data_IF_297532046304
#
_entry.id   IF_297532046304
#
_cell.length_a   1.000
_cell.length_b   1.000
_cell.length_c   1.000
_cell.angle_alpha   90.00
_cell.angle_beta   90.00
_cell.angle_gamma   90.00
#
_symmetry.space_group_name_H-M   'P 1'
#
loop_
_entity.id
_entity.type
_entity.pdbx_description
1 polymer ?
#
# COMPACT_ATOMS: atom_id res chain seq x y z
N UNK A 1 46.60 -42.30 -2.48
CA UNK A 1 46.17 -40.66 -3.17
C UNK A 1 44.87 -41.07 -3.65
N UNK A 2 43.69 -40.13 -2.36
CA UNK A 2 42.24 -40.06 -3.49
C UNK A 2 41.27 -40.81 -2.55
N UNK A 3 40.60 -40.24 -1.85
CA UNK A 3 39.28 -40.93 -1.19
C UNK A 3 39.45 -41.38 0.31
N UNK A 4 39.96 -40.03 0.95
CA UNK A 4 39.62 -40.50 2.56
C UNK A 4 39.94 -39.32 3.32
N UNK A 5 39.26 -38.16 3.00
CA UNK A 5 39.54 -37.15 3.19
C UNK A 5 38.19 -36.06 3.43
N UNK A 6 37.24 -36.54 3.40
CA UNK A 6 35.47 -36.25 2.90
C UNK A 6 34.99 -36.83 3.95
N UNK A 7 35.58 -37.06 5.57
CA UNK A 7 34.45 -37.28 6.57
C UNK A 7 34.93 -37.02 7.40
N UNK A 8 35.50 -36.11 8.05
CA UNK A 8 35.83 -35.74 9.31
C UNK A 8 36.02 -33.81 9.66
N UNK A 9 35.18 -33.38 9.15
CA UNK A 9 34.82 -31.45 9.41
C UNK A 9 32.96 -31.50 9.71
N UNK A 10 32.39 -32.46 10.07
CA UNK A 10 31.32 -32.82 10.14
C UNK A 10 30.41 -33.02 11.99
N UNK A 11 31.76 -32.37 12.69
CA UNK A 11 31.49 -32.81 13.97
C UNK A 11 31.91 -31.64 14.47
N UNK A 12 31.20 -30.41 15.10
CA UNK A 12 31.38 -29.17 15.31
C UNK A 12 29.79 -28.61 15.58
N UNK A 13 29.33 -28.97 16.76
CA UNK A 13 27.71 -28.58 17.50
C UNK A 13 27.24 -27.46 16.52
N UNK A 14 25.59 -27.55 16.93
CA UNK A 14 24.74 -26.78 15.94
C UNK A 14 24.30 -25.25 16.55
N UNK A 15 24.84 -24.55 15.76
CA UNK A 15 23.64 -23.30 15.73
C UNK A 15 23.37 -23.72 14.83
N UNK A 16 22.05 -24.14 14.95
CA UNK A 16 21.12 -24.87 14.18
C UNK A 16 20.11 -23.65 13.30
N UNK A 17 19.98 -22.55 14.18
CA UNK A 17 19.46 -21.26 14.05
C UNK A 17 20.17 -20.67 13.04
N UNK A 18 21.44 -20.23 13.09
CA UNK A 18 22.34 -19.22 11.92
C UNK A 18 22.82 -20.16 10.38
N UNK A 19 22.46 -21.51 10.91
CA UNK A 19 22.66 -22.20 9.47
C UNK A 19 21.50 -22.28 8.51
N UNK A 20 20.18 -22.28 9.06
CA UNK A 20 19.08 -22.50 8.76
C UNK A 20 18.75 -21.25 7.93
N UNK A 21 18.59 -19.89 8.65
CA UNK A 21 18.77 -18.69 8.03
C UNK A 21 19.18 -18.08 6.90
N UNK A 22 20.47 -19.28 6.97
CA UNK A 22 21.47 -18.49 5.91
C UNK A 22 20.80 -19.08 4.52
N UNK A 23 20.05 -20.43 4.39
CA UNK A 23 19.48 -21.71 3.72
C UNK A 23 18.36 -20.55 3.25
N UNK A 24 17.60 -20.63 4.15
CA UNK A 24 16.10 -19.63 3.65
C UNK A 24 16.60 -18.42 2.53
N UNK A 25 17.67 -17.49 3.67
CA UNK A 25 17.68 -16.22 2.23
C UNK A 25 18.36 -16.73 1.35
N UNK A 26 19.36 -17.34 0.83
CA UNK A 26 20.13 -17.48 0.06
C UNK A 26 18.92 -18.34 -1.34
N UNK A 27 17.93 -19.00 -1.11
CA UNK A 27 16.56 -19.73 -1.34
C UNK A 27 15.76 -18.75 -1.62
N UNK A 28 15.63 -17.53 -0.89
CA UNK A 28 14.77 -16.13 -1.35
C UNK A 28 15.23 -15.62 -2.42
N UNK A 29 16.65 -15.23 -2.06
CA UNK A 29 17.48 -14.45 -3.41
C UNK A 29 17.64 -15.29 -4.74
N UNK A 30 17.20 -16.54 -4.55
CA UNK A 30 17.34 -16.96 -5.91
C UNK A 30 15.70 -17.18 -6.35
N UNK A 31 15.09 -17.23 -5.74
CA UNK A 31 13.32 -17.35 -6.21
C UNK A 31 12.79 -16.49 -5.16
N UNK A 32 12.70 -14.92 -5.43
CA UNK A 32 11.93 -14.32 -4.79
C UNK A 32 10.60 -14.21 -4.56
N UNK A 33 10.10 -14.82 -3.40
CA UNK A 33 8.54 -14.41 -3.32
C UNK A 33 7.72 -13.07 -2.48
N UNK A 34 6.72 -12.62 -2.67
CA UNK A 34 6.17 -11.73 -1.65
C UNK A 34 6.45 -12.67 0.23
N UNK A 35 6.66 -13.48 0.11
CA UNK A 35 6.37 -14.47 1.47
C UNK A 35 7.81 -14.44 2.12
N UNK A 36 8.77 -14.83 1.30
CA UNK A 36 10.22 -15.12 1.58
C UNK A 36 10.71 -13.39 2.33
N UNK A 37 10.69 -12.62 1.02
CA UNK A 37 10.67 -11.17 1.41
C UNK A 37 10.42 -10.80 2.62
N UNK A 38 8.80 -11.30 3.19
CA UNK A 38 8.43 -10.68 4.47
C UNK A 38 9.30 -12.09 5.60
N UNK A 39 9.38 -12.97 5.53
CA UNK A 39 10.55 -13.81 6.45
C UNK A 39 11.72 -13.11 6.59
N UNK A 40 12.24 -12.45 5.64
CA UNK A 40 13.66 -11.70 5.71
C UNK A 40 13.15 -10.69 6.39
N UNK A 41 11.98 -10.10 5.78
CA UNK A 41 11.72 -8.40 7.08
C UNK A 41 11.84 -8.77 8.49
N UNK A 42 11.56 -9.96 8.72
CA UNK A 42 11.14 -10.41 9.86
C UNK A 42 12.48 -10.90 11.00
N UNK A 43 13.31 -11.57 10.29
CA UNK A 43 14.34 -11.91 10.48
C UNK A 43 15.22 -10.52 10.85
N UNK A 44 15.18 -9.80 10.27
CA UNK A 44 15.76 -8.73 10.41
C UNK A 44 15.72 -7.60 11.84
N UNK A 45 14.15 -7.47 11.53
CA UNK A 45 13.73 -6.93 12.72
C UNK A 45 13.86 -7.77 14.53
N UNK A 46 13.96 -9.26 14.26
CA UNK A 46 14.38 -9.90 15.08
C UNK A 46 15.61 -10.42 15.78
N UNK A 47 16.59 -9.86 14.16
CA UNK A 47 18.50 -8.98 14.59
C UNK A 47 18.66 -8.07 15.67
N UNK A 48 17.29 -6.88 15.12
CA UNK A 48 17.68 -5.13 15.74
C UNK A 48 17.11 -4.86 17.17
N UNK A 49 17.01 -6.15 17.43
CA UNK A 49 16.24 -6.16 19.32
C UNK A 49 17.85 -5.85 20.55
N UNK A 50 17.08 -5.10 21.81
CA UNK A 50 16.02 -4.69 21.80
C UNK A 50 14.92 -3.53 21.06
N UNK A 51 13.84 -4.08 20.87
CA UNK A 51 12.82 -2.77 19.98
C UNK A 51 12.42 -1.75 20.82
N UNK A 52 13.03 -0.99 20.82
CA UNK A 52 12.08 0.41 21.43
C UNK A 52 11.08 0.73 20.47
N UNK A 53 9.80 0.62 20.84
CA UNK A 53 8.40 0.57 20.22
C UNK A 53 8.44 2.27 19.00
N UNK A 54 9.84 2.88 19.01
CA UNK A 54 9.22 4.26 18.40
C UNK A 54 9.63 4.36 17.05
N UNK A 55 9.97 3.00 16.39
CA UNK A 55 10.87 3.66 15.18
C UNK A 55 10.33 2.62 13.90
N UNK A 56 9.28 1.50 14.30
CA UNK A 56 9.26 0.37 13.73
C UNK A 56 7.85 0.55 12.77
N UNK A 57 7.75 0.15 11.71
CA UNK A 57 6.45 0.22 10.83
C UNK A 57 5.16 -0.82 10.98
N UNK A 58 5.04 -1.27 12.29
CA UNK A 58 4.13 -2.66 12.75
C UNK A 58 2.82 -2.23 12.38
N UNK A 59 2.23 -1.18 11.99
CA UNK A 59 0.97 -1.52 11.54
C UNK A 59 0.73 -1.59 9.99
N UNK A 60 2.00 -1.07 9.28
CA UNK A 60 2.09 -1.41 7.94
C UNK A 60 2.86 -3.11 7.74
N UNK A 61 3.48 -3.24 8.35
CA UNK A 61 4.13 -5.07 8.51
C UNK A 61 2.88 -5.42 9.06
N UNK A 62 2.06 -5.50 9.99
CA UNK A 62 0.81 -6.44 9.88
C UNK A 62 -0.31 -6.55 8.86
N UNK A 63 -0.47 -4.64 7.78
CA UNK A 63 -1.23 -4.99 7.04
C UNK A 63 -0.72 -6.31 5.42
N UNK A 64 0.86 -6.34 5.51
CA UNK A 64 1.70 -6.80 4.60
C UNK A 64 1.70 -8.12 4.63
N UNK A 65 1.53 -8.76 5.82
CA UNK A 65 1.35 -10.06 6.27
C UNK A 65 0.09 -10.49 5.98
N UNK A 66 -0.76 -9.73 6.49
CA UNK A 66 -2.43 -10.13 6.78
C UNK A 66 -2.69 -10.83 5.13
N UNK A 67 -1.95 -9.44 4.71
CA UNK A 67 -2.51 -9.65 2.76
C UNK A 67 -1.84 -10.28 1.98
N UNK A 68 -0.78 -11.00 2.60
CA UNK A 68 0.06 -11.82 2.42
C UNK A 68 -0.11 -13.75 2.59
N UNK A 69 -1.43 -13.45 3.91
CA UNK A 69 -1.59 -14.93 4.31
C UNK A 69 -1.35 -15.28 5.33
N UNK A 70 0.23 -14.68 5.41
CA UNK A 70 0.90 -15.14 6.38
C UNK A 70 0.43 -14.62 8.27
N UNK A 71 -0.54 -15.53 8.76
CA UNK A 71 -1.12 -15.24 9.74
C UNK A 71 -0.64 -15.15 11.17
N UNK A 72 0.08 -16.35 11.02
CA UNK A 72 1.18 -16.18 12.56
C UNK A 72 1.83 -14.92 12.80
N UNK A 73 2.81 -14.49 11.70
CA UNK A 73 3.68 -13.66 11.53
C UNK A 73 2.92 -12.05 11.78
N UNK A 74 1.51 -12.18 11.07
CA UNK A 74 1.04 -11.46 11.17
C UNK A 74 0.62 -10.58 13.02
N UNK A 75 0.53 -12.12 13.76
CA UNK A 75 -0.05 -12.23 14.95
C UNK A 75 1.15 -11.49 15.66
N UNK A 76 2.42 -11.94 15.28
CA UNK A 76 3.70 -11.31 15.65
C UNK A 76 3.64 -10.33 16.45
N UNK A 77 3.40 -10.01 14.75
CA UNK A 77 3.68 -7.89 14.69
C UNK A 77 2.52 -7.24 15.41
N UNK A 78 1.29 -8.06 15.32
CA UNK A 78 0.18 -7.38 16.00
C UNK A 78 0.45 -7.30 17.38
N UNK A 79 1.06 -8.36 18.39
CA UNK A 79 1.44 -8.37 19.71
C UNK A 79 2.42 -6.58 19.92
N UNK A 80 2.58 -5.65 18.79
CA UNK A 80 2.99 -4.73 18.96
C UNK A 80 2.19 -3.26 18.14
N UNK A 81 1.16 -3.63 18.11
CA UNK A 81 0.04 -2.49 17.94
C UNK A 81 -0.25 -1.47 19.13
N UNK A 82 -0.40 -0.51 18.75
CA UNK A 82 -1.38 0.54 19.17
C UNK A 82 -2.78 0.42 19.25
N UNK A 83 -3.59 0.85 20.17
CA UNK A 83 -4.88 0.98 20.03
C UNK A 83 -5.22 2.34 18.56
N UNK A 84 -4.09 2.74 18.50
CA UNK A 84 -4.43 3.73 16.90
C UNK A 84 -4.41 3.52 15.81
N UNK A 85 -3.84 1.97 15.67
CA UNK A 85 -3.42 1.42 14.20
C UNK A 85 -4.64 0.67 13.62
N UNK A 86 -5.93 0.95 13.62
CA UNK A 86 -6.71 0.72 13.08
C UNK A 86 -7.09 0.04 11.97
N UNK A 87 -6.06 0.35 10.91
CA UNK A 87 -6.51 -0.14 9.77
C UNK A 87 -5.35 -1.07 9.11
N UNK A 88 -4.44 -1.36 10.19
CA UNK A 88 -3.50 -2.29 10.42
C UNK A 88 -4.26 -4.08 10.89
N UNK A 89 -5.48 -3.05 11.63
CA UNK A 89 -6.36 -4.08 12.42
C UNK A 89 -7.26 -4.45 11.65
N UNK A 90 -8.30 -3.76 10.67
CA UNK A 90 -8.48 -3.88 9.82
C UNK A 90 -8.15 -5.02 8.70
N UNK A 91 -7.28 -4.68 8.22
CA UNK A 91 -6.70 -5.96 7.11
C UNK A 91 -5.96 -7.38 8.31
N UNK A 92 -6.21 -7.15 9.44
CA UNK A 92 -5.70 -8.39 10.03
C UNK A 92 -7.41 -9.08 10.63
N UNK A 93 -8.03 -8.44 10.62
CA UNK A 93 -9.04 -9.63 10.81
C UNK A 93 -10.08 -9.62 9.57
N UNK A 94 -9.90 -8.89 8.63
CA UNK A 94 -10.19 -9.09 7.04
C UNK A 94 -9.36 -10.79 6.93
N UNK A 95 -7.98 -10.92 6.84
CA UNK A 95 -7.34 -12.23 6.56
C UNK A 95 -7.86 -13.42 7.65
N UNK A 96 -8.15 -13.45 8.61
CA UNK A 96 -8.26 -14.61 9.80
C UNK A 96 -9.47 -14.58 9.61
N UNK A 97 -10.62 -13.52 9.55
CA UNK A 97 -11.96 -14.34 8.34
C UNK A 97 -11.85 -15.04 7.24
N UNK A 98 -11.22 -14.66 6.62
CA UNK A 98 -11.29 -15.90 5.19
C UNK A 98 -10.15 -16.75 5.47
N UNK A 99 -10.09 -16.95 6.46
CA UNK A 99 -9.19 -18.11 7.12
C UNK A 99 -9.98 -19.02 7.71
N UNK A 100 -10.65 -18.32 8.56
CA UNK A 100 -11.83 -19.37 9.25
C UNK A 100 -10.97 -19.73 10.37
N UNK A 101 -10.15 -18.27 10.82
CA UNK A 101 -9.39 -18.54 12.48
C UNK A 101 -9.52 -17.33 12.88
N UNK A 102 -10.74 -16.76 13.24
CA UNK A 102 -10.95 -15.70 13.87
C UNK A 102 -11.10 -15.82 15.58
N UNK A 103 -11.14 -17.02 15.68
CA UNK A 103 -11.04 -17.32 17.40
C UNK A 103 -9.78 -17.28 17.93
N UNK A 104 -8.38 -17.02 16.77
CA UNK A 104 -6.93 -16.63 17.56
C UNK A 104 -6.81 -15.31 17.51
N UNK A 105 -7.96 -14.73 16.80
CA UNK A 105 -7.58 -12.96 17.06
C UNK A 105 -8.53 -12.38 18.45
N UNK A 106 -8.91 -13.35 19.48
CA UNK A 106 -9.20 -12.94 20.58
C UNK A 106 -9.01 -11.85 21.58
N UNK A 107 -7.49 -12.52 21.78
CA UNK A 107 -6.48 -11.95 22.61
C UNK A 107 -6.50 -10.74 22.26
N UNK A 108 -5.80 -10.58 21.02
CA UNK A 108 -5.31 -8.93 20.43
C UNK A 108 -6.54 -8.02 20.27
N UNK A 109 -7.46 -8.74 19.79
CA UNK A 109 -8.67 -8.03 19.76
C UNK A 109 -9.49 -7.01 21.71
N UNK A 110 -9.01 -8.15 22.29
CA UNK A 110 -9.72 -7.63 23.87
C UNK A 110 -8.62 -6.50 24.46
N UNK A 111 -7.12 -6.99 24.11
CA UNK A 111 -6.22 -6.21 24.29
C UNK A 111 -6.34 -4.66 23.27
N UNK A 112 -6.68 -4.50 21.93
CA UNK A 112 -7.10 -3.32 21.76
C UNK A 112 -7.86 -2.25 22.37
N UNK A 113 -9.02 -3.31 22.49
CA UNK A 113 -9.96 -2.58 23.29
C UNK A 113 -11.10 -2.71 21.77
N UNK A 114 -11.33 -3.58 20.55
CA UNK A 114 -11.87 -3.22 19.85
C UNK A 114 -13.32 -3.58 19.81
N UNK A 115 -14.43 -2.66 19.33
CA UNK A 115 -15.57 -2.77 20.13
C UNK A 115 -16.70 -3.51 18.62
N UNK A 116 -17.48 -3.94 19.34
CA UNK A 116 -18.40 -5.28 18.22
C UNK A 116 -18.49 -4.66 17.06
N UNK A 117 -19.09 -3.43 16.93
CA UNK A 117 -19.24 -2.21 16.17
C UNK A 117 -18.39 -2.51 15.08
N UNK A 118 -17.27 -2.03 15.72
CA UNK A 118 -15.84 -2.17 14.64
C UNK A 118 -15.87 -3.44 13.70
N UNK A 119 -15.17 -4.04 14.86
CA UNK A 119 -15.26 -5.74 14.19
C UNK A 119 -16.49 -6.35 13.26
N UNK A 120 -17.72 -6.16 13.11
CA UNK A 120 -18.69 -6.43 12.05
C UNK A 120 -18.54 -5.67 11.17
N UNK A 121 -18.36 -4.18 11.18
CA UNK A 121 -18.54 -3.40 10.08
C UNK A 121 -16.85 -3.70 8.52
N UNK A 122 -15.92 -5.03 9.76
CA UNK A 122 -15.21 -5.52 8.89
C UNK A 122 -15.33 -6.63 8.32
N UNK A 123 -16.04 -7.53 9.00
CA UNK A 123 -16.45 -8.70 9.09
C UNK A 123 -17.36 -8.88 7.88
N UNK A 124 -18.15 -7.95 7.74
CA UNK A 124 -20.21 -8.10 7.12
C UNK A 124 -19.80 -8.53 5.63
N UNK A 125 -19.13 -7.37 5.24
CA UNK A 125 -18.85 -7.28 4.05
C UNK A 125 -17.89 -9.06 2.98
N UNK A 126 -16.49 -9.27 4.21
CA UNK A 126 -16.15 -11.14 3.62
C UNK A 126 -17.30 -11.57 4.03
N UNK A 127 -17.77 -11.89 4.88
CA UNK A 127 -18.96 -13.06 4.79
C UNK A 127 -19.94 -13.10 3.74
N UNK A 128 -19.72 -11.64 3.01
CA UNK A 128 -20.62 -11.54 1.75
C UNK A 128 -20.11 -12.24 0.49
N UNK A 129 -18.21 -11.81 0.89
CA UNK A 129 -16.91 -12.44 -0.37
C UNK A 129 -17.46 -13.67 -0.50
N UNK A 130 -17.16 -14.49 0.46
CA UNK A 130 -17.08 -15.91 1.06
C UNK A 130 -18.37 -16.24 0.98
N UNK A 131 -19.61 -16.37 0.38
CA UNK A 131 -20.43 -16.53 0.48
C UNK A 131 -21.59 -17.21 1.92
N UNK A 132 -20.89 -16.65 3.24
CA UNK A 132 -21.50 -17.30 4.05
C UNK A 132 -22.55 -16.28 4.63
N UNK A 133 -24.09 -16.98 4.33
CA UNK A 133 -25.00 -15.82 4.82
C UNK A 133 -25.57 -16.58 5.96
N UNK A 134 -25.47 -17.75 6.26
CA UNK A 134 -25.48 -18.14 7.43
C UNK A 134 -24.76 -17.25 8.91
N UNK A 135 -23.18 -17.14 8.70
CA UNK A 135 -23.02 -16.62 9.32
C UNK A 135 -23.35 -14.83 9.47
N UNK A 136 -23.64 -14.10 8.52
CA UNK A 136 -23.94 -12.98 8.22
C UNK A 136 -25.39 -12.42 8.94
N UNK A 137 -26.30 -13.61 8.59
CA UNK A 137 -27.38 -13.72 9.00
C UNK A 137 -27.11 -13.40 10.80
N UNK A 138 -26.29 -14.48 11.87
CA UNK A 138 -25.96 -14.36 12.70
C UNK A 138 -25.38 -13.00 13.06
N UNK A 139 -24.36 -12.83 12.14
CA UNK A 139 -23.83 -11.25 12.72
C UNK A 139 -24.56 -10.01 13.42
N UNK A 140 -26.48 -10.40 12.11
CA UNK A 140 -26.96 -9.10 11.95
C UNK A 140 -27.88 -9.35 13.25
N UNK A 141 -28.07 -10.19 13.76
CA UNK A 141 -28.90 -10.71 14.91
C UNK A 141 -28.24 -10.03 15.96
N UNK A 142 -27.02 -10.12 16.05
CA UNK A 142 -26.50 -10.23 16.74
C UNK A 142 -25.93 -8.48 18.02
N UNK A 143 -25.45 -7.66 16.55
CA UNK A 143 -25.28 -6.53 16.47
C UNK A 143 -26.16 -5.51 16.96
N UNK A 144 -27.24 -5.59 15.97
CA UNK A 144 -28.48 -4.78 15.86
C UNK A 144 -27.79 -3.59 15.26
N UNK A 145 -28.11 -3.49 13.59
CA UNK A 145 -26.91 -2.35 13.16
C UNK A 145 -27.99 -1.06 13.45
N UNK A 146 -27.36 -0.38 13.94
CA UNK A 146 -27.85 1.15 14.11
C UNK A 146 -27.32 2.09 12.93
N UNK A 147 -26.42 1.79 11.62
CA UNK A 147 -27.16 2.46 10.29
C UNK A 147 -27.53 1.76 9.62
N UNK A 148 -28.22 2.23 8.89
CA UNK A 148 -30.08 1.92 7.90
C UNK A 148 -29.11 1.59 6.83
N UNK A 149 -27.88 1.99 6.72
CA UNK A 149 -27.46 1.19 5.14
C UNK A 149 -26.36 0.10 5.52
N UNK A 150 -26.17 -0.72 6.87
CA UNK A 150 -24.67 -1.10 7.16
C UNK A 150 -24.90 -2.27 6.18
N UNK A 151 -26.16 -3.34 6.26
CA UNK A 151 -26.43 -4.49 5.52
C UNK A 151 -26.18 -3.97 3.57
N UNK A 152 -26.54 -3.10 3.26
CA UNK A 152 -26.41 -2.45 1.83
C UNK A 152 -24.65 -2.51 1.64
N UNK A 153 -24.18 -1.46 2.25
CA UNK A 153 -22.75 -1.58 2.25
C UNK A 153 -21.89 -2.41 2.54
N UNK A 154 -22.41 -3.70 3.14
CA UNK A 154 -21.44 -5.39 2.81
C UNK A 154 -22.06 -6.00 2.39
N UNK A 155 -23.06 -5.98 1.42
CA UNK A 155 -23.38 -6.73 0.20
C UNK A 155 -23.06 -5.72 -1.23
N UNK A 156 -22.52 -4.60 -1.11
CA UNK A 156 -21.95 -3.91 -1.97
C UNK A 156 -20.27 -3.95 -2.10
N UNK A 157 -19.93 -4.28 -1.16
CA UNK A 157 -18.28 -4.17 -0.87
C UNK A 157 -18.17 -5.67 -0.80
N UNK A 158 -19.04 -6.74 -0.33
CA UNK A 158 -18.79 -7.87 -0.19
C UNK A 158 -18.79 -8.76 -2.06
N UNK A 159 -19.56 -8.20 -2.81
CA UNK A 159 -20.13 -8.73 -3.78
C UNK A 159 -18.90 -7.99 -4.91
N UNK A 160 -18.34 -6.30 -4.82
CA UNK A 160 -17.06 -6.48 -5.36
C UNK A 160 -16.11 -7.06 -5.22
N UNK A 161 -15.64 -7.35 -3.82
CA UNK A 161 -14.60 -8.46 -3.89
C UNK A 161 -14.45 -9.78 -4.29
N UNK A 162 -15.66 -9.79 -5.01
CA UNK A 162 -15.89 -11.32 -5.05
C UNK A 162 -16.24 -11.37 -6.44
N UNK A 163 -15.90 -10.13 -6.95
CA UNK A 163 -16.27 -10.12 -8.91
C UNK A 163 -17.77 -10.17 -8.95
N UNK A 164 -18.73 -10.22 -7.99
CA UNK A 164 -20.16 -10.30 -8.57
C UNK A 164 -20.89 -9.26 -8.86
N UNK A 165 -20.13 -8.41 -9.69
CA UNK A 165 -20.30 -6.61 -10.08
C UNK A 165 -21.96 -6.78 -9.89
N UNK A 166 -22.66 -7.85 -10.62
CA UNK A 166 -24.41 -7.70 -11.35
C UNK A 166 -25.12 -7.35 -9.61
N UNK A 167 -24.09 -8.49 -8.79
CA UNK A 167 -25.15 -8.25 -7.71
C UNK A 167 -24.68 -6.84 -6.52
N UNK A 168 -23.52 -6.51 -6.62
CA UNK A 168 -23.47 -4.96 -5.96
C UNK A 168 -23.97 -4.10 -7.01
N UNK A 169 -24.24 -4.03 -7.87
CA UNK A 169 -24.76 -2.84 -8.33
C UNK A 169 -26.34 -3.02 -7.94
N UNK A 170 -27.32 -4.06 -8.40
CA UNK A 170 -28.45 -4.73 -7.75
C UNK A 170 -28.43 -4.02 -5.77
N UNK A 171 -28.25 -4.24 -5.24
CA UNK A 171 -27.66 -3.74 -3.61
C UNK A 171 -27.66 -2.68 -3.60
N UNK A 172 -26.89 -1.86 -4.58
CA UNK A 172 -27.05 -0.61 -4.73
C UNK A 172 -28.32 0.42 -4.95
N UNK A 173 -29.06 -0.59 -5.70
CA UNK A 173 -30.37 0.04 -6.67
C UNK A 173 -31.17 -0.02 -5.33
N UNK A 174 -31.20 -1.00 -4.52
CA UNK A 174 -32.46 -1.43 -3.19
C UNK A 174 -31.99 0.07 -2.18
N UNK A 175 -30.79 0.60 -2.40
CA UNK A 175 -30.99 1.98 -1.54
C UNK A 175 -31.44 3.46 -2.29
N UNK A 176 -32.12 3.93 -1.18
CA UNK A 176 -32.70 5.31 -1.79
C UNK A 176 -31.88 6.37 -2.60
N UNK A 177 -32.07 6.88 -3.74
CA UNK A 177 -31.50 7.45 -4.88
C UNK A 177 -30.19 8.06 -4.19
N UNK A 178 -31.15 9.06 -3.65
CA UNK A 178 -30.00 10.17 -2.54
C UNK A 178 -29.08 9.67 -2.30
N UNK A 179 -29.18 8.69 -1.84
CA UNK A 179 -28.21 7.69 -0.44
C UNK A 179 -27.01 6.74 -1.18
N UNK A 180 -26.97 6.54 -2.55
CA UNK A 180 -26.10 5.85 -3.35
C UNK A 180 -25.14 6.24 -3.68
N UNK A 181 -24.78 7.40 -3.96
CA UNK A 181 -23.68 8.06 -4.48
C UNK A 181 -22.39 7.97 -3.08
N UNK A 182 -23.48 8.14 -1.71
CA UNK A 182 -22.72 7.88 -0.31
C UNK A 182 -22.34 6.59 0.37
N UNK A 183 -23.08 5.76 -0.79
CA UNK A 183 -23.10 4.08 -0.75
C UNK A 183 -21.58 3.61 -1.35
N UNK A 184 -21.86 4.09 -2.47
CA UNK A 184 -20.59 3.55 -3.43
C UNK A 184 -19.44 4.21 -2.98
N UNK A 185 -19.30 5.71 -2.73
CA UNK A 185 -18.15 6.02 -2.26
C UNK A 185 -17.25 5.72 -1.18
N UNK A 186 -18.16 5.12 -0.34
CA UNK A 186 -17.54 4.69 1.08
C UNK A 186 -16.86 3.05 0.76
N UNK A 187 -17.51 2.15 -0.74
CA UNK A 187 -16.87 0.67 -1.04
C UNK A 187 -16.03 1.39 -1.78
N UNK A 188 -15.90 2.45 -2.30
CA UNK A 188 -14.73 2.60 -3.60
C UNK A 188 -13.44 3.19 -2.38
N UNK A 189 -13.66 3.79 -1.06
CA UNK A 189 -13.21 4.13 -0.47
C UNK A 189 -12.12 3.21 0.51
N UNK A 190 -13.15 2.08 0.83
CA UNK A 190 -12.76 0.90 1.38
C UNK A 190 -11.89 -0.10 0.78
N UNK A 191 -11.88 -0.62 -0.77
CA UNK A 191 -11.55 -0.77 -1.75
C UNK A 191 -9.83 0.22 -2.04
N UNK A 192 -10.15 1.04 -2.12
CA UNK A 192 -8.58 2.04 -2.18
C UNK A 192 -7.78 1.59 -1.11
N UNK A 193 -8.36 2.34 0.53
CA UNK A 193 -7.27 1.74 1.19
C UNK A 193 -7.21 0.24 1.97
N UNK A 194 -7.45 -0.62 1.35
CA UNK A 194 -7.38 -2.45 1.35
C UNK A 194 -6.60 -2.40 0.32
N UNK A 195 -6.52 -1.65 -1.15
CA UNK A 195 -5.31 -1.82 -2.31
C UNK A 195 -6.48 -2.50 -3.32
N UNK A 196 -7.43 -2.74 -3.14
CA UNK A 196 -8.22 -3.24 -4.02
C UNK A 196 -9.29 -2.52 -5.06
N UNK A 197 -8.60 -0.94 -5.67
CA UNK A 197 -9.25 -0.04 -5.96
C UNK A 197 -9.65 -0.41 -7.49
N UNK A 198 -8.99 -1.19 -7.82
CA UNK A 198 -9.72 -1.22 -9.36
C UNK A 198 -11.08 -2.18 -9.46
N UNK A 199 -11.03 -2.97 -8.22
CA UNK A 199 -12.29 -3.41 -8.18
C UNK A 199 -13.95 -2.50 -7.69
N UNK A 200 -13.74 -1.01 -7.26
CA UNK A 200 -14.25 -0.22 -7.44
C UNK A 200 -14.74 0.64 -8.61
N UNK A 201 -14.47 0.11 -9.76
CA UNK A 201 -14.33 0.58 -11.29
C UNK A 201 -15.95 0.95 -11.84
N UNK A 202 -16.80 -0.17 -11.26
CA UNK A 202 -18.30 -0.46 -11.64
C UNK A 202 -19.15 0.50 -10.62
N UNK A 203 -18.44 1.16 -9.24
CA UNK A 203 -19.00 2.24 -9.00
C UNK A 203 -19.46 3.68 -9.32
N UNK A 204 -18.43 4.31 -10.47
CA UNK A 204 -17.82 5.63 -11.24
C UNK A 204 -19.22 5.94 -11.38
N UNK A 205 -20.38 5.35 -12.11
CA UNK A 205 -21.53 5.94 -12.40
C UNK A 205 -22.21 6.66 -11.45
N UNK A 206 -22.05 6.20 -10.20
CA UNK A 206 -22.65 6.60 -9.05
C UNK A 206 -22.13 7.82 -8.37
N UNK A 207 -21.06 7.83 -8.93
CA UNK A 207 -20.38 9.39 -8.18
C UNK A 207 -20.61 10.19 -9.18
N UNK A 208 -21.15 11.17 -8.96
CA UNK A 208 -21.98 12.15 -9.29
C UNK A 208 -21.78 13.78 -9.39
N UNK A 209 -21.67 14.24 -7.78
CA UNK A 209 -21.61 15.16 -7.48
C UNK A 209 -20.14 15.54 -7.48
N UNK A 210 -20.06 16.91 -7.36
CA UNK A 210 -18.63 17.67 -7.21
C UNK A 210 -18.20 17.92 -6.00
N UNK A 211 -18.36 17.27 -5.16
CA UNK A 211 -18.66 17.25 -3.41
C UNK A 211 -16.57 16.60 -3.42
N UNK A 212 -15.63 17.11 -2.68
CA UNK A 212 -14.49 16.91 -2.47
C UNK A 212 -14.65 15.24 -2.62
N UNK A 213 -15.20 14.67 -1.68
CA UNK A 213 -15.01 13.20 -1.62
C UNK A 213 -15.24 12.53 -2.76
N UNK A 214 -16.12 12.83 -3.54
CA UNK A 214 -17.00 12.43 -4.63
C UNK A 214 -15.58 12.46 -6.07
N UNK A 215 -15.31 13.47 -5.72
CA UNK A 215 -14.29 13.67 -7.09
C UNK A 215 -12.95 13.06 -6.60
N UNK A 216 -12.42 13.45 -5.10
CA UNK A 216 -11.18 12.49 -4.82
C UNK A 216 -11.35 10.80 -5.08
N UNK A 217 -12.65 10.58 -4.48
CA UNK A 217 -12.68 8.92 -4.84
C UNK A 217 -12.73 8.71 -6.23
N UNK A 218 -13.69 9.07 -7.30
CA UNK A 218 -13.23 9.33 -8.94
C UNK A 218 -11.88 9.54 -9.16
N UNK A 219 -10.98 10.25 -8.86
CA UNK A 219 -9.59 10.16 -8.89
C UNK A 219 -8.75 9.19 -8.68
N UNK A 220 -9.11 8.54 -7.75
CA UNK A 220 -8.23 6.88 -7.33
C UNK A 220 -8.68 6.24 -8.21
N UNK A 221 -10.24 5.84 -8.22
CA UNK A 221 -9.98 4.88 -9.33
C UNK A 221 -9.30 5.31 -10.68
N UNK A 222 -9.67 6.05 -11.36
CA UNK A 222 -9.12 6.81 -12.47
C UNK A 222 -7.77 6.71 -12.42
N UNK A 223 -6.99 6.71 -11.41
CA UNK A 223 -5.35 6.96 -11.58
C UNK A 223 -4.96 5.03 -11.38
N UNK A 224 -5.87 4.51 -10.65
CA UNK A 224 -5.68 2.71 -10.57
C UNK A 224 -5.88 2.48 -11.69
N UNK A 225 -6.81 1.90 -12.37
CA UNK A 225 -7.29 1.62 -13.92
C UNK A 225 -6.91 2.35 -14.78
N UNK A 226 -6.38 3.24 -14.53
CA UNK A 226 -5.60 4.09 -15.85
C UNK A 226 -7.14 4.76 -16.81
N UNK A 227 -7.70 5.32 -16.05
CA UNK A 227 -9.06 5.34 -17.57
C UNK A 227 -8.63 7.06 -17.54
N UNK A 228 -8.61 7.38 -18.63
CA UNK A 228 -8.45 8.90 -18.94
C UNK A 228 -9.38 9.56 -19.26
N UNK A 229 -10.79 8.83 -19.58
CA UNK A 229 -11.95 9.56 -19.70
C UNK A 229 -12.84 9.61 -18.47
N UNK A 230 -12.24 9.06 -17.17
CA UNK A 230 -12.69 8.87 -15.57
C UNK A 230 -11.48 10.44 -15.33
N UNK A 231 -10.43 10.03 -16.03
CA UNK A 231 -9.43 11.15 -15.34
C UNK A 231 -9.67 12.36 -15.95
N UNK A 232 -10.30 12.60 -16.93
CA UNK A 232 -10.85 14.32 -17.53
C UNK A 232 -11.95 14.84 -17.23
N UNK A 233 -12.98 13.74 -16.81
CA UNK A 233 -14.09 13.76 -16.25
C UNK A 233 -13.71 14.22 -14.64
N UNK A 234 -13.17 14.08 -14.09
CA UNK A 234 -12.37 14.55 -12.90
C UNK A 234 -11.96 15.60 -12.26
N UNK A 235 -10.83 16.05 -13.85
CA UNK A 235 -10.44 17.69 -13.94
C UNK A 235 -11.63 18.45 -13.87
N UNK A 236 -12.36 18.28 -15.20
CA UNK A 236 -13.65 19.00 -15.29
C UNK A 236 -14.49 19.52 -13.54
N UNK A 237 -14.93 18.11 -12.83
CA UNK A 237 -15.04 18.31 -11.64
C UNK A 237 -14.48 19.07 -10.45
N UNK A 238 -13.26 18.98 -10.39
CA UNK A 238 -12.07 19.58 -9.88
C UNK A 238 -12.27 21.05 -9.67
N UNK A 239 -12.51 21.71 -10.47
CA UNK A 239 -12.80 23.24 -11.24
C UNK A 239 -14.06 23.83 -10.15
N UNK A 240 -15.08 22.73 -10.05
CA UNK A 240 -15.89 23.00 -9.27
C UNK A 240 -16.15 23.19 -7.22
N UNK A 241 -14.60 22.19 -7.14
CA UNK A 241 -14.25 22.13 -5.90
C UNK A 241 -13.87 23.29 -4.71
N UNK A 242 -15.01 23.33 -3.80
CA UNK A 242 -14.58 24.77 -3.30
C UNK A 242 -13.03 25.33 -2.61
N UNK A 243 -12.72 26.65 -2.92
CA UNK A 243 -11.26 26.94 -2.96
C UNK A 243 -10.43 26.51 -2.19
N UNK A 244 -10.96 26.15 -0.41
CA UNK A 244 -10.49 25.65 0.83
C UNK A 244 -10.12 24.15 0.62
N UNK A 245 -11.01 23.32 -0.04
CA UNK A 245 -10.76 22.32 -0.24
C UNK A 245 -9.66 22.03 -1.31
N UNK A 246 -9.62 22.81 -2.14
CA UNK A 246 -8.57 22.23 -3.39
C UNK A 246 -7.48 21.80 -3.42
N UNK A 247 -6.64 22.51 -2.64
CA UNK A 247 -5.27 22.28 -2.39
C UNK A 247 -5.27 20.55 -1.45
N UNK A 248 -6.37 20.22 -1.22
CA UNK A 248 -6.42 18.73 -0.73
C UNK A 248 -6.66 17.41 -1.80
N UNK A 249 -7.37 18.16 -2.85
CA UNK A 249 -7.87 17.29 -3.50
C UNK A 249 -6.84 17.20 -4.88
N UNK A 250 -6.83 18.24 -5.58
CA UNK A 250 -5.84 18.60 -6.82
C UNK A 250 -5.21 17.63 -6.72
N UNK A 251 -4.15 17.00 -5.76
CA UNK A 251 -2.88 16.40 -5.77
C UNK A 251 -3.76 14.80 -6.54
N UNK A 252 -4.34 14.35 -5.94
CA UNK A 252 -5.11 13.39 -6.77
C UNK A 252 -5.55 13.03 -7.88
N UNK A 253 -5.69 14.72 -8.36
CA UNK A 253 -6.68 14.89 -9.83
C UNK A 253 -5.46 14.99 -10.39
N UNK A 254 -4.02 15.09 -10.35
CA UNK A 254 -2.65 15.12 -10.83
C UNK A 254 -2.33 13.97 -11.22
N UNK A 255 -2.02 12.97 -9.71
CA UNK A 255 -2.23 11.83 -10.14
C UNK A 255 -2.90 10.89 -11.19
N UNK A 256 -4.28 10.83 -11.56
CA UNK A 256 -5.26 10.82 -12.09
C UNK A 256 -4.73 10.95 -13.35
N UNK A 257 -4.15 11.96 -13.62
CA UNK A 257 -3.83 12.65 -15.07
C UNK A 257 -2.54 11.88 -15.53
N UNK A 258 -1.79 12.40 -14.48
CA UNK A 258 -0.16 11.36 -14.67
C UNK A 258 -0.30 9.98 -15.30
N UNK A 259 -0.93 9.52 -14.44
CA UNK A 259 -1.31 7.95 -14.61
C UNK A 259 -1.82 7.10 -15.86
N UNK A 260 -2.55 8.15 -16.52
CA UNK A 260 -3.26 8.20 -17.61
C UNK A 260 -2.60 8.51 -18.82
N UNK A 261 -1.44 9.15 -18.78
CA UNK A 261 -0.27 9.34 -19.84
C UNK A 261 -0.87 10.89 -20.23
N UNK A 262 -1.62 12.02 -19.28
CA UNK A 262 -1.68 13.40 -19.50
C UNK A 262 -0.95 13.89 -18.72
N UNK A 263 0.73 14.16 -18.62
CA UNK A 263 1.67 14.09 -17.75
C UNK A 263 1.75 15.89 -18.07
N UNK A 264 1.42 16.16 -19.14
CA UNK A 264 1.53 17.77 -19.07
C UNK A 264 0.47 18.73 -18.55
N UNK A 265 -1.26 17.95 -18.57
CA UNK A 265 -1.98 18.89 -17.73
C UNK A 265 -1.56 18.59 -16.46
N UNK A 266 -0.96 17.37 -16.28
CA UNK A 266 -0.60 17.15 -14.68
C UNK A 266 0.50 18.55 -13.90
N UNK A 267 1.22 18.38 -14.41
CA UNK A 267 2.25 19.57 -14.42
C UNK A 267 1.82 20.83 -14.34
N UNK A 268 0.26 21.57 -15.63
CA UNK A 268 0.29 22.67 -15.62
C UNK A 268 -0.84 22.78 -14.23
N UNK A 269 -1.57 21.63 -13.62
CA UNK A 269 -2.29 21.61 -12.77
C UNK A 269 -1.11 22.15 -11.45
N UNK A 270 -0.53 21.19 -11.31
CA UNK A 270 0.89 21.25 -10.32
C UNK A 270 1.16 22.28 -10.03
N UNK A 271 1.07 23.62 -11.31
CA UNK A 271 1.85 24.86 -11.62
C UNK A 271 1.12 25.54 -10.52
N UNK A 272 -0.34 25.65 -10.39
CA UNK A 272 -1.60 26.53 -9.71
C UNK A 272 -1.13 26.21 -8.30
N UNK A 273 -0.91 25.18 -7.57
CA UNK A 273 -0.26 24.67 -6.05
C UNK A 273 0.52 25.56 -5.50
N UNK A 274 0.32 25.91 -4.17
CA UNK A 274 1.09 26.57 -3.24
C UNK A 274 2.52 25.84 -3.60
N UNK A 275 3.50 26.80 -3.17
CA UNK A 275 4.71 26.30 -3.80
C UNK A 275 4.74 25.51 -2.32
N UNK A 276 4.85 25.27 -1.34
CA UNK A 276 5.00 23.83 -0.62
C UNK A 276 4.94 22.65 -1.01
N UNK A 277 3.50 22.20 -1.96
CA UNK A 277 3.08 21.54 -2.49
C UNK A 277 3.30 21.09 -3.61
N UNK A 278 4.37 22.35 -4.69
CA UNK A 278 4.51 22.06 -6.32
C UNK A 278 5.45 20.93 -6.35
N UNK A 279 6.35 20.82 -5.57
CA UNK A 279 7.45 20.05 -5.62
C UNK A 279 7.13 18.54 -5.80
N UNK A 280 6.29 18.52 -4.82
CA UNK A 280 5.75 16.65 -4.30
C UNK A 280 4.96 16.71 -5.36
N UNK A 281 3.99 18.00 -6.16
CA UNK A 281 2.99 17.34 -7.43
C UNK A 281 4.08 16.65 -8.68
N UNK A 282 5.08 17.57 -8.36
CA UNK A 282 6.32 17.18 -9.55
C UNK A 282 6.43 15.98 -9.33
N UNK A 283 7.37 15.38 -8.33
CA UNK A 283 7.55 14.38 -7.73
C UNK A 283 6.71 13.25 -8.22
N UNK A 284 5.11 13.52 -8.10
CA UNK A 284 4.24 12.67 -8.53
C UNK A 284 4.01 12.09 -9.61
N UNK A 285 3.83 13.12 -10.39
CA UNK A 285 3.55 13.45 -12.02
C UNK A 285 4.97 12.09 -12.74
N UNK A 286 5.89 12.76 -12.37
CA UNK A 286 7.17 11.54 -12.41
C UNK A 286 7.18 9.74 -12.01
N UNK A 287 6.57 10.11 -11.10
CA UNK A 287 6.18 8.68 -10.47
C UNK A 287 4.87 8.04 -11.64
N UNK A 288 3.69 8.34 -11.60
CA UNK A 288 2.89 8.13 -11.77
C UNK A 288 2.61 8.19 -13.81
N UNK A 289 3.10 8.73 -14.83
CA UNK A 289 3.14 9.13 -15.80
C UNK A 289 4.78 8.08 -16.23
N UNK A 290 5.73 7.95 -15.31
CA UNK A 290 6.95 7.31 -15.82
C UNK A 290 7.51 7.78 -16.99
N UNK A 291 7.49 8.94 -17.29
CA UNK A 291 8.18 9.37 -18.74
C UNK A 291 9.22 9.86 -18.80
N UNK A 292 10.53 9.86 -19.62
CA UNK A 292 11.99 10.83 -19.15
C UNK A 292 11.73 11.91 -19.59
N UNK A 293 10.63 12.79 -20.15
CA UNK A 293 10.47 13.93 -20.50
C UNK A 293 10.13 14.61 -19.43
N UNK A 294 9.51 14.12 -18.16
CA UNK A 294 9.17 14.52 -17.08
C UNK A 294 10.50 15.08 -16.43
N UNK A 295 11.05 14.18 -15.87
CA UNK A 295 12.12 14.37 -15.98
C UNK A 295 13.01 15.72 -16.03
N UNK A 296 13.08 15.38 -17.18
CA UNK A 296 13.97 16.92 -17.72
C UNK A 296 13.06 18.36 -17.33
N UNK A 297 11.76 18.42 -17.14
CA UNK A 297 10.68 19.36 -16.61
C UNK A 297 11.66 19.40 -15.36
N UNK A 298 11.79 18.47 -14.41
CA UNK A 298 12.14 18.23 -12.76
C UNK A 298 13.29 19.71 -12.87
N UNK A 299 14.61 19.09 -13.70
CA UNK A 299 15.80 19.51 -13.47
C UNK A 299 15.89 20.51 -14.30
N UNK A 300 15.03 21.10 -14.99
CA UNK A 300 14.91 22.69 -15.37
C UNK A 300 14.03 23.11 -14.17
N UNK A 301 13.24 22.83 -13.86
CA UNK A 301 12.56 23.24 -12.46
C UNK A 301 13.43 23.62 -10.87
N UNK A 302 14.21 22.45 -10.90
CA UNK A 302 15.64 23.03 -9.74
C UNK A 302 16.25 23.76 -10.16
N UNK A 303 16.64 23.87 -10.99
CA UNK A 303 17.48 25.18 -11.51
C UNK A 303 17.38 26.30 -11.24
N UNK A 304 16.33 26.58 -12.26
CA UNK A 304 15.72 27.61 -12.28
C UNK A 304 14.96 28.32 -11.04
N UNK A 305 14.44 27.15 -9.96
CA UNK A 305 13.51 27.55 -8.37
C UNK A 305 14.22 26.51 -7.41
N UNK A 306 15.84 26.65 -7.07
CA UNK A 306 16.02 25.48 -6.51
C UNK A 306 15.32 25.78 -4.70
N UNK A 307 15.31 26.55 -4.60
CA UNK A 307 14.33 27.25 -3.25
C UNK A 307 12.84 25.94 -3.21
N UNK A 308 11.96 25.79 -3.66
CA UNK A 308 11.07 24.93 -4.28
C UNK A 308 11.58 24.02 -4.24
N UNK A 309 12.39 23.53 -5.54
CA UNK A 309 12.78 22.24 -5.69
C UNK A 309 14.52 21.74 -5.40
N UNK A 310 14.32 21.44 -4.20
CA UNK A 310 15.21 21.51 -3.75
C UNK A 310 15.79 20.13 -3.62
N UNK A 311 17.12 19.99 -4.48
CA UNK A 311 17.08 18.47 -4.58
C UNK A 311 17.25 17.48 -3.55
N UNK A 312 17.91 18.06 -2.36
CA UNK A 312 17.75 16.92 -0.98
C UNK A 312 16.45 16.20 -0.53
N UNK A 313 15.94 17.70 -0.64
CA UNK A 313 14.23 17.25 -0.20
C UNK A 313 13.29 16.01 -1.45
N UNK A 314 13.62 16.90 -2.69
CA UNK A 314 13.04 15.51 -3.55
C UNK A 314 13.61 13.75 -4.06
N UNK A 315 14.75 14.34 -2.86
CA UNK A 315 15.27 13.18 -3.12
C UNK A 315 14.91 11.50 -3.32
N UNK A 316 14.11 11.27 -2.04
CA UNK A 316 13.62 10.07 -2.35
C UNK A 316 12.45 9.61 -3.13
N UNK A 317 11.66 10.71 -3.53
CA UNK A 317 10.57 11.00 -4.86
C UNK A 317 11.10 10.41 -6.19
N UNK A 318 12.51 11.48 -6.47
CA UNK A 318 13.36 11.32 -7.65
C UNK A 318 13.50 10.03 -7.45
N UNK A 319 14.58 9.28 -6.48
CA UNK A 319 15.36 7.66 -6.74
C UNK A 319 14.12 7.07 -6.85
N UNK A 320 12.83 6.83 -6.27
CA UNK A 320 11.63 6.40 -6.62
C UNK A 320 11.56 6.43 -7.99
N UNK A 321 10.82 7.14 -8.56
CA UNK A 321 10.28 7.54 -9.85
C UNK A 321 10.78 7.09 -10.93
N UNK A 322 12.59 7.77 -10.82
CA UNK A 322 13.21 7.43 -11.71
C UNK A 322 13.59 5.74 -11.68
N UNK A 323 13.23 4.88 -10.75
CA UNK A 323 13.61 4.03 -11.05
C UNK A 323 11.98 3.20 -11.29
N UNK A 324 11.37 3.45 -11.15
CA UNK A 324 10.27 3.05 -11.79
C UNK A 324 10.04 2.86 -13.26
N UNK A 325 10.84 4.28 -13.30
CA UNK A 325 11.20 4.66 -15.21
C UNK A 325 12.07 3.93 -15.70
N UNK A 326 12.62 2.61 -14.78
CA UNK A 326 14.10 1.92 -15.33
C UNK A 326 15.51 2.94 -15.48
N UNK A 327 15.22 4.02 -14.70
CA UNK A 327 16.39 4.64 -14.71
C UNK A 327 17.73 5.25 -13.76
N UNK A 328 17.73 3.26 -13.30
CA UNK A 328 18.38 3.26 -11.84
C UNK A 328 19.55 4.02 -11.80
N UNK A 329 20.42 3.68 -13.45
CA UNK A 329 21.35 4.30 -12.94
C UNK A 329 21.76 5.82 -12.94
N UNK A 330 20.38 6.89 -12.60
CA UNK A 330 20.30 8.16 -12.69
C UNK A 330 19.84 8.08 -11.02
N UNK A 331 19.29 7.28 -10.45
CA UNK A 331 18.92 6.89 -9.20
C UNK A 331 20.03 6.81 -8.32
N UNK A 332 20.53 6.13 -8.96
CA UNK A 332 22.46 6.19 -8.16
C UNK A 332 22.84 6.91 -8.18
N UNK A 333 22.79 7.74 -9.08
CA UNK A 333 23.66 9.37 -8.22
C UNK A 333 22.69 10.02 -6.82
N UNK A 334 21.77 10.03 -7.00
CA UNK A 334 21.32 10.52 -5.84
C UNK A 334 21.65 9.64 -4.37
N UNK A 335 21.76 7.90 -4.73
CA UNK A 335 22.17 7.63 -3.73
C UNK A 335 23.57 7.74 -3.13
N UNK A 336 24.50 7.74 -4.35
CA UNK A 336 25.96 7.97 -3.97
C UNK A 336 26.22 9.64 -3.01
N UNK A 337 24.77 10.55 -3.57
CA UNK A 337 25.56 11.67 -3.26
C UNK A 337 24.82 12.04 -1.70
N UNK A 338 23.95 11.01 -1.36
CA UNK A 338 23.28 11.38 0.05
C UNK A 338 24.59 11.25 0.98
N UNK A 339 24.34 12.58 1.99
CA UNK A 339 25.56 13.14 2.71
C UNK A 339 25.17 12.72 3.94
N UNK A 340 24.68 11.46 4.14
CA UNK A 340 24.95 10.09 5.44
C UNK A 340 24.32 9.25 5.48
N UNK A 341 24.52 7.93 6.12
CA UNK A 341 24.33 6.86 5.88
C UNK A 341 22.75 6.59 5.90
N UNK A 342 21.91 7.27 7.06
CA UNK A 342 20.54 7.10 7.24
C UNK A 342 20.03 7.93 6.24
N UNK A 343 20.69 9.24 5.06
CA UNK A 343 19.73 9.32 4.17
C UNK A 343 20.04 8.38 3.05
N UNK A 344 21.32 7.31 2.72
CA UNK A 344 21.32 6.53 1.80
C UNK A 344 20.85 5.04 1.57
N UNK A 345 20.61 4.82 2.79
CA UNK A 345 19.99 3.62 3.34
C UNK A 345 18.17 3.89 3.10
N UNK A 346 17.67 5.04 3.21
CA UNK A 346 16.49 5.34 3.39
C UNK A 346 16.29 5.93 1.40
N UNK A 347 17.27 6.52 0.84
CA UNK A 347 16.99 6.25 -0.83
C UNK A 347 17.03 4.87 -1.42
N UNK A 348 18.46 4.20 -0.70
CA UNK A 348 18.55 2.52 -1.35
C UNK A 348 16.81 1.95 -0.95
N UNK A 349 15.98 2.43 0.11
CA UNK A 349 14.48 1.82 0.07
C UNK A 349 13.92 1.82 -1.22
N UNK A 350 14.13 3.17 -0.65
CA UNK A 350 12.63 3.62 -2.56
C UNK A 350 12.94 2.97 -3.83
N UNK A 351 14.69 3.08 -4.22
CA UNK A 351 14.73 2.61 -5.57
C UNK A 351 14.12 1.14 -5.22
N UNK A 352 14.68 0.01 -4.01
CA UNK A 352 14.42 -1.32 -4.22
C UNK A 352 12.96 -1.76 -4.19
N UNK A 353 12.12 -0.69 -3.38
CA UNK A 353 10.38 -0.87 -3.76
C UNK A 353 10.10 -1.19 -5.08
N UNK A 354 10.58 0.10 -5.55
CA UNK A 354 10.79 0.28 -6.94
C UNK A 354 10.85 -0.72 -8.14
N UNK A 355 11.95 -1.30 -7.67
CA UNK A 355 12.83 -2.50 -8.41
C UNK A 355 11.28 -3.54 -8.24
N UNK A 356 11.21 -3.88 -7.06
CA UNK A 356 9.85 -4.93 -6.56
C UNK A 356 8.26 -4.42 -7.79
N UNK A 357 7.99 -3.36 -6.98
CA UNK A 357 7.18 -2.71 -8.13
C UNK A 357 7.30 -3.14 -9.98
N UNK A 358 8.40 -2.82 -10.65
CA UNK A 358 8.40 -2.94 -12.23
C UNK A 358 8.92 -4.87 -12.25
N UNK A 359 8.80 -5.66 -11.12
CA UNK A 359 8.65 -7.12 -11.47
C UNK A 359 10.15 -7.40 -11.39
N UNK A 360 11.44 -6.62 -10.99
CA UNK A 360 12.55 -7.20 -10.43
C UNK A 360 13.00 -7.11 -9.22
N UNK A 361 12.21 -8.47 -9.01
CA UNK A 361 12.70 -8.68 -7.06
C UNK A 361 13.92 -9.33 -6.55
N UNK A 362 14.30 -9.86 -7.36
CA UNK A 362 15.84 -9.90 -7.16
C UNK A 362 16.82 -8.86 -7.62
N UNK A 363 16.87 -7.79 -8.37
CA UNK A 363 17.44 -6.98 -7.80
C UNK A 363 17.43 -6.13 -6.67
N UNK A 364 15.55 -6.41 -6.08
CA UNK A 364 15.24 -5.03 -4.93
C UNK A 364 16.38 -6.26 -4.00
N UNK A 365 16.07 -7.35 -3.47
CA UNK A 365 15.91 -7.79 -2.53
C UNK A 365 17.91 -8.11 -2.50
N UNK A 366 19.09 -8.23 -3.91
CA UNK A 366 20.27 -7.36 -3.83
C UNK A 366 20.32 -6.10 -3.21
N UNK A 367 19.64 -5.17 -3.53
CA UNK A 367 19.74 -3.44 -3.03
C UNK A 367 19.63 -3.71 -1.71
N UNK A 368 18.57 -4.43 -1.11
CA UNK A 368 18.03 -4.18 -0.14
C UNK A 368 19.56 -4.83 1.42
N UNK A 369 20.55 -6.12 0.70
CA UNK A 369 21.59 -6.11 1.54
C UNK A 369 22.42 -5.07 1.81
N UNK A 370 22.44 -4.42 0.71
CA UNK A 370 23.45 -3.28 1.25
C UNK A 370 22.97 -2.60 2.20
N UNK A 371 22.24 -2.20 3.15
CA UNK A 371 21.60 -1.81 4.41
C UNK A 371 22.01 -2.28 5.35
N UNK A 372 23.00 -1.26 6.49
CA UNK A 372 23.49 -1.83 7.25
C UNK A 372 22.48 -1.53 8.41
N UNK A 373 21.89 -0.84 9.06
CA UNK A 373 21.29 -0.54 9.80
C UNK A 373 20.01 -2.01 9.77
N UNK A 374 19.86 -3.03 11.02
CA UNK A 374 19.06 -4.18 10.82
C UNK A 374 17.65 -3.55 10.93
N UNK A 375 17.15 -2.25 11.38
CA UNK A 375 15.99 -2.05 11.31
C UNK A 375 15.52 -1.22 9.72
N UNK A 376 16.17 -0.51 9.40
CA UNK A 376 16.37 -0.04 7.84
C UNK A 376 16.23 -1.09 7.12
N UNK A 377 16.84 -2.24 7.37
CA UNK A 377 16.94 -3.49 6.10
C UNK A 377 15.76 -3.78 6.68
N UNK A 378 15.07 -4.10 7.62
CA UNK A 378 13.56 -5.06 7.56
C UNK A 378 12.85 -4.07 7.02
N UNK A 379 12.75 -2.64 7.32
CA UNK A 379 11.67 -1.45 6.54
C UNK A 379 11.94 -1.61 4.83
N UNK A 380 13.50 -1.44 4.53
CA UNK A 380 13.56 -2.11 3.04
C UNK A 380 12.88 -3.55 2.75
N UNK A 381 13.21 -4.40 3.37
CA UNK A 381 12.76 -5.63 2.91
C UNK A 381 11.58 -5.98 2.99
N UNK A 382 10.36 -5.04 3.61
CA UNK A 382 9.13 -4.93 4.16
C UNK A 382 8.47 -4.33 3.16
N UNK A 383 9.10 -3.08 2.17
CA UNK A 383 8.33 -2.25 1.29
C UNK A 383 8.69 -3.16 0.34
N UNK A 384 9.94 -3.78 -0.03
CA UNK A 384 10.07 -4.77 -1.45
C UNK A 384 8.94 -5.57 -1.47
N UNK A 385 8.31 -6.45 -0.10
CA UNK A 385 7.93 -7.59 0.08
C UNK A 385 5.94 -6.60 -0.68
N UNK A 386 6.17 -5.10 -0.07
CA UNK A 386 4.73 -4.76 -0.33
C UNK A 386 4.63 -4.35 -1.37
N UNK A 387 5.47 -4.06 -2.21
CA UNK A 387 5.37 -4.05 -3.74
C UNK A 387 5.14 -5.06 -4.94
N UNK A 388 5.92 -6.32 -4.35
CA UNK A 388 5.84 -7.62 -5.20
C UNK A 388 4.30 -7.99 -5.27
N UNK A 389 4.16 -8.25 -6.60
CA UNK A 389 2.90 -8.72 -6.88
C UNK A 389 2.89 -10.54 -6.47
N UNK A 390 1.04 -10.68 -5.76
CA UNK A 390 0.70 -11.98 -5.19
C UNK A 390 1.51 -13.31 -6.14
#
# INVERSE_FOLDING_TARGET
MRRLVLAALLLATPSAGLAQESLTALMCQAKPTRSCALDMAADAIRTAAPLTTENLPYGSMVEATSRAGRLDLALEFAAQLKKTDTIALADLIAAFARADRLADLQATLSRLETSETEYAFVIGPVLVELGREDKLAALLKAIQPQYRFQLSYWQVLGNLRAGRVAEAVKHLGDVPEAEREGLAGLAAETLYFSGETERAKPMLPYLTSSDPSAVRRKAYIATKTKDKAAADAVLVSLAQVPPHDYPYIAPEVIYALAATGQWQKAIDLAQTLPASDRAYAFISVAEHARQPEVFAVIEKAMRDDPVTFNRDRMASGLVRALTLSGYLPVAQTFIDSATSDYNKEILITFAAAALAETGKPSEALQLTQTVQDPRRKAWALWEVASKMTP
#
